data_IF_590262354647
#
_entry.id   IF_590262354647
#
_cell.length_a   1.000
_cell.length_b   1.000
_cell.length_c   1.000
_cell.angle_alpha   90.00
_cell.angle_beta   90.00
_cell.angle_gamma   90.00
#
_symmetry.space_group_name_H-M   'P 1'
#
loop_
_entity.id
_entity.type
_entity.pdbx_description
1 polymer ?
#
# COMPACT_ATOMS: atom_id res chain seq x y z
N UNK A 1 14.50 23.47 14.59
CA UNK A 1 13.79 22.41 14.82
C UNK A 1 13.59 22.62 15.78
N UNK A 2 11.83 22.75 15.76
CA UNK A 2 10.61 22.54 17.11
C UNK A 2 11.68 21.57 17.93
N UNK A 3 11.78 21.97 19.67
CA UNK A 3 12.36 20.93 20.76
C UNK A 3 11.46 19.98 21.04
N UNK A 4 10.02 19.36 20.98
CA UNK A 4 9.31 18.43 21.02
C UNK A 4 9.34 17.46 19.96
N UNK A 5 9.74 17.73 18.67
CA UNK A 5 9.89 16.81 17.72
C UNK A 5 11.90 16.32 17.94
N UNK A 6 12.54 16.89 17.88
CA UNK A 6 13.91 16.46 18.36
C UNK A 6 13.65 15.13 19.30
N UNK A 7 12.88 15.53 20.66
CA UNK A 7 12.86 14.96 22.16
C UNK A 7 11.63 13.63 21.23
N UNK A 8 11.13 13.55 20.78
CA UNK A 8 10.24 12.45 20.03
C UNK A 8 10.89 11.59 19.16
N UNK A 9 11.85 12.21 18.09
CA UNK A 9 12.11 11.81 17.28
C UNK A 9 13.77 10.82 17.81
N UNK A 10 14.36 11.48 19.15
CA UNK A 10 15.36 10.81 20.00
C UNK A 10 14.57 9.30 20.99
N UNK A 11 13.69 9.59 21.29
CA UNK A 11 12.83 8.63 22.19
C UNK A 11 12.01 7.36 20.86
N UNK A 12 11.89 7.60 20.00
CA UNK A 12 11.57 6.75 18.60
C UNK A 12 12.68 5.91 18.29
N UNK A 13 13.90 6.63 18.06
CA UNK A 13 15.28 5.79 17.93
C UNK A 13 15.75 4.55 18.96
N UNK A 14 15.42 5.14 19.98
CA UNK A 14 15.62 4.59 21.65
C UNK A 14 14.56 3.18 21.69
N UNK A 15 13.24 3.10 20.94
CA UNK A 15 12.67 2.10 20.44
C UNK A 15 13.13 0.80 20.99
N UNK A 16 12.48 -0.29 21.85
CA UNK A 16 12.86 -1.72 21.67
C UNK A 16 12.63 -1.96 20.25
N UNK A 17 13.91 -3.08 20.37
CA UNK A 17 13.67 -3.85 18.97
C UNK A 17 12.59 -4.47 18.77
N UNK A 18 11.81 -4.96 19.55
CA UNK A 18 10.66 -5.81 19.94
C UNK A 18 9.76 -5.06 18.85
N UNK A 19 9.16 -3.90 19.24
CA UNK A 19 8.37 -2.70 18.64
C UNK A 19 8.55 -2.86 17.31
N UNK A 20 9.57 -2.92 16.62
CA UNK A 20 9.91 -2.71 15.05
C UNK A 20 9.44 -4.28 14.97
N UNK A 21 10.24 -5.30 15.25
CA UNK A 21 9.96 -6.52 14.82
C UNK A 21 8.19 -6.47 15.00
N UNK A 22 7.90 -6.36 15.84
CA UNK A 22 6.20 -6.70 15.69
C UNK A 22 5.40 -5.54 14.77
N UNK A 23 5.72 -4.52 14.59
CA UNK A 23 4.65 -3.63 13.59
C UNK A 23 5.56 -4.28 12.26
N UNK A 24 6.64 -4.46 11.46
CA UNK A 24 7.02 -4.98 10.32
C UNK A 24 6.00 -6.55 10.10
N UNK A 25 5.74 -7.10 11.46
CA UNK A 25 4.89 -8.82 11.27
C UNK A 25 3.37 -8.00 10.81
N UNK A 26 3.10 -6.82 11.15
CA UNK A 26 1.90 -6.38 11.04
C UNK A 26 2.02 -6.01 9.34
N UNK A 27 2.79 -4.98 9.48
CA UNK A 27 2.92 -5.00 7.68
C UNK A 27 2.97 -5.81 6.46
N UNK A 28 3.87 -7.26 7.07
CA UNK A 28 3.98 -8.26 6.41
C UNK A 28 2.62 -9.00 6.23
N UNK A 29 1.94 -9.41 7.04
CA UNK A 29 0.82 -9.92 6.72
C UNK A 29 -0.29 -9.25 6.27
N UNK A 30 -0.41 -7.51 6.33
CA UNK A 30 -1.40 -6.72 5.14
C UNK A 30 -1.26 -6.47 3.84
N UNK A 31 0.46 -6.91 3.78
CA UNK A 31 0.99 -6.88 2.42
C UNK A 31 0.80 -8.45 2.04
N UNK A 32 0.51 -9.25 2.67
CA UNK A 32 0.53 -10.66 1.70
C UNK A 32 -1.05 -10.86 1.08
N UNK A 33 -1.45 -10.10 2.02
CA UNK A 33 -3.28 -10.02 1.63
C UNK A 33 -3.27 -8.89 -0.02
N UNK A 34 -2.74 -7.57 0.45
CA UNK A 34 -2.62 -6.88 -0.81
C UNK A 34 -2.19 -7.40 -2.41
N UNK A 35 -1.15 -8.46 -1.94
CA UNK A 35 -0.64 -9.26 -3.12
C UNK A 35 -1.83 -9.74 -3.55
N UNK A 36 -2.61 -10.73 -2.82
CA UNK A 36 -3.81 -10.95 -3.34
C UNK A 36 -4.71 -10.31 -4.07
N UNK A 37 -4.63 -9.63 -4.00
CA UNK A 37 -5.47 -8.15 -4.54
C UNK A 37 -5.09 -8.01 -5.73
N UNK A 38 -3.85 -7.68 -5.89
CA UNK A 38 -2.48 -7.65 -7.44
C UNK A 38 -2.93 -8.19 -8.28
N UNK A 39 -2.99 -9.53 -7.42
CA UNK A 39 -3.15 -11.29 -8.19
C UNK A 39 -4.44 -11.11 -9.30
N UNK A 40 -5.31 -10.23 -8.53
CA UNK A 40 -6.41 -10.70 -9.17
C UNK A 40 -7.00 -9.47 -10.03
N UNK A 41 -6.28 -8.46 -10.10
CA UNK A 41 -6.32 -7.37 -10.46
C UNK A 41 -5.22 -7.38 -11.98
N UNK A 42 -4.46 -8.54 -11.90
CA UNK A 42 -3.43 -9.14 -12.99
C UNK A 42 -2.46 -7.44 -12.98
N UNK A 43 -1.73 -7.19 -11.69
CA UNK A 43 -0.57 -5.98 -11.64
C UNK A 43 0.55 -7.14 -11.38
N UNK A 44 1.41 -6.31 -11.71
CA UNK A 44 2.76 -6.97 -11.38
C UNK A 44 3.58 -5.97 -9.63
N UNK A 45 3.85 -6.75 -9.27
CA UNK A 45 4.40 -6.48 -8.10
C UNK A 45 6.01 -6.91 -7.47
N UNK A 46 6.60 -6.41 -6.68
CA UNK A 46 7.83 -7.07 -6.39
C UNK A 46 7.51 -7.69 -5.10
N UNK A 47 7.66 -9.28 -4.94
CA UNK A 47 7.24 -9.62 -3.56
C UNK A 47 8.83 -9.60 -2.51
N UNK A 48 9.70 -8.81 -2.66
CA UNK A 48 10.39 -8.79 -1.67
C UNK A 48 10.62 -7.27 -0.95
N UNK A 49 9.68 -6.08 -1.23
CA UNK A 49 9.19 -4.90 -1.00
C UNK A 49 9.08 -4.75 0.82
N UNK A 50 9.58 -4.18 0.98
CA UNK A 50 9.35 -3.63 2.51
C UNK A 50 8.66 -2.41 2.65
N UNK A 51 8.67 -1.64 3.80
CA UNK A 51 7.66 -0.23 4.21
C UNK A 51 6.11 -0.65 4.15
N UNK A 52 5.33 0.50 4.29
CA UNK A 52 4.12 0.34 4.34
C UNK A 52 3.13 0.74 3.40
N UNK A 53 3.70 0.90 2.06
CA UNK A 53 3.07 0.73 0.30
C UNK A 53 3.30 -0.46 -0.66
N UNK A 54 2.53 -0.94 -0.99
CA UNK A 54 2.75 -1.92 -2.35
C UNK A 54 2.23 -0.91 -3.31
N UNK A 55 3.78 -0.65 -4.28
CA UNK A 55 4.13 0.13 -5.59
C UNK A 55 3.85 -1.50 -6.86
N UNK A 56 2.67 -1.43 -7.55
CA UNK A 56 2.05 -2.18 -8.65
C UNK A 56 2.36 -1.72 -9.80
N UNK A 57 2.81 -2.32 -10.85
CA UNK A 57 2.41 -1.99 -12.01
C UNK A 57 1.50 -2.32 -12.85
N UNK A 58 0.88 -2.00 -13.73
CA UNK A 58 -0.47 -1.88 -14.73
C UNK A 58 0.21 -3.06 -15.49
N UNK A 59 0.19 -4.68 -16.34
CA UNK A 59 0.15 -5.54 -16.83
C UNK A 59 -0.25 -4.63 -18.38
N UNK A 60 -1.58 -4.21 -18.33
CA UNK A 60 -2.84 -3.92 -19.35
C UNK A 60 -2.27 -2.25 -19.56
N UNK A 61 -2.90 -2.01 -21.26
CA UNK A 61 -2.10 -0.60 -21.40
C UNK A 61 -3.29 0.72 -20.76
N UNK A 62 -3.62 -0.17 -19.72
CA UNK A 62 -4.63 0.91 -19.06
C UNK A 62 -3.99 2.22 -17.91
N UNK A 63 -4.18 2.95 -18.29
CA UNK A 63 -3.86 4.22 -17.47
C UNK A 63 -4.28 4.33 -16.05
N UNK A 64 -3.14 4.51 -15.29
CA UNK A 64 -3.47 4.62 -13.33
C UNK A 64 -4.80 5.14 -13.10
N UNK A 65 -5.36 6.25 -13.83
CA UNK A 65 -6.55 7.14 -13.52
C UNK A 65 -7.60 5.94 -13.70
N UNK A 66 -8.13 5.61 -15.12
CA UNK A 66 -8.81 4.75 -15.46
C UNK A 66 -8.98 2.88 -14.51
N UNK A 67 -8.09 2.79 -14.20
CA UNK A 67 -7.80 1.90 -12.79
C UNK A 67 -8.69 2.31 -11.24
N UNK A 68 -7.77 3.16 -11.11
CA UNK A 68 -8.33 3.80 -10.09
C UNK A 68 -9.72 4.29 -10.06
N UNK A 69 -9.87 4.81 -10.89
CA UNK A 69 -11.87 5.47 -10.90
C UNK A 69 -12.72 4.04 -11.29
N UNK A 70 -11.89 2.78 -11.69
CA UNK A 70 -13.15 2.03 -11.78
C UNK A 70 -13.02 1.07 -10.09
N UNK A 71 -11.75 0.95 -9.55
CA UNK A 71 -12.01 0.49 -8.69
C UNK A 71 -12.54 1.50 -7.56
N UNK A 72 -12.85 2.25 -7.49
CA UNK A 72 -13.42 3.87 -6.66
C UNK A 72 -14.89 3.43 -6.75
N UNK A 73 -15.27 3.67 -8.05
CA UNK A 73 -16.79 3.78 -9.02
C UNK A 73 -17.58 2.31 -8.68
N UNK A 74 -16.87 1.36 -9.26
CA UNK A 74 -17.19 0.21 -9.63
C UNK A 74 -17.42 -0.73 -7.90
N UNK A 75 -16.25 -0.63 -7.50
CA UNK A 75 -15.60 -1.94 -6.37
C UNK A 75 -15.71 -1.09 -4.72
N UNK A 76 -16.05 0.28 -4.33
CA UNK A 76 -15.87 0.98 -3.39
C UNK A 76 -14.01 1.02 -2.88
N UNK A 77 -13.28 1.09 -3.35
CA UNK A 77 -12.21 0.76 -2.76
C UNK A 77 -11.21 2.03 -3.95
N UNK A 78 -10.57 2.74 -2.68
CA UNK A 78 -9.23 3.74 -3.15
C UNK A 78 -8.04 2.61 -3.25
N UNK A 79 -7.51 3.40 -4.08
CA UNK A 79 -6.17 3.44 -4.61
C UNK A 79 -5.52 4.34 -5.03
N UNK A 80 -3.89 4.84 -4.86
CA UNK A 80 -3.22 6.00 -5.45
C UNK A 80 -3.42 5.60 -6.84
N UNK A 81 -3.99 6.04 -7.60
CA UNK A 81 -3.35 6.35 -9.02
C UNK A 81 -1.68 6.87 -9.34
N UNK A 82 -0.67 6.45 -9.91
CA UNK A 82 0.76 6.31 -9.57
C UNK A 82 1.06 7.82 -9.90
N UNK A 83 -0.02 8.82 -11.61
CA UNK A 83 0.35 9.62 -11.86
C UNK A 83 0.48 10.92 -10.96
N UNK A 84 -0.01 10.62 -10.19
CA UNK A 84 -0.20 11.91 -9.13
C UNK A 84 1.63 11.87 -8.21
N UNK A 85 2.26 11.10 -8.33
CA UNK A 85 3.22 10.80 -7.74
C UNK A 85 4.63 11.16 -9.39
N UNK A 86 4.12 11.57 -10.41
CA UNK A 86 4.84 12.35 -11.03
C UNK A 86 4.91 11.77 -12.29
N UNK A 87 5.16 11.72 -13.53
CA UNK A 87 5.77 11.06 -14.98
C UNK A 87 5.80 9.68 -15.01
N UNK A 88 7.10 9.09 -14.41
CA UNK A 88 7.43 7.88 -14.13
C UNK A 88 6.68 7.32 -13.41
N UNK A 89 5.30 7.68 -12.59
CA UNK A 89 4.34 6.88 -11.54
C UNK A 89 3.39 6.07 -12.43
N UNK A 90 3.19 7.10 -14.13
CA UNK A 90 1.94 6.40 -14.88
C UNK A 90 2.21 5.08 -15.20
N UNK A 91 0.82 4.24 -15.37
CA UNK A 91 1.09 3.02 -15.31
C UNK A 91 1.47 2.21 -14.40
N UNK A 92 1.23 2.37 -12.82
CA UNK A 92 0.91 1.84 -11.52
C UNK A 92 0.03 2.61 -11.05
N UNK A 93 -0.09 1.80 -9.81
CA UNK A 93 -0.84 1.97 -8.78
C UNK A 93 -0.13 1.96 -7.37
N UNK A 94 -0.43 2.94 -6.27
CA UNK A 94 0.15 2.46 -4.94
C UNK A 94 -0.91 1.74 -3.61
N UNK A 95 -0.88 1.13 -3.32
CA UNK A 95 -1.72 0.35 -2.14
C UNK A 95 -1.14 0.93 -0.70
N UNK A 96 -1.82 1.38 0.03
CA UNK A 96 -1.59 1.64 1.21
C UNK A 96 -1.50 -0.11 2.41
N UNK A 97 -0.61 -0.02 3.10
CA UNK A 97 -0.77 -1.06 4.62
C UNK A 97 -0.98 -0.55 6.08
N UNK A 98 -1.73 0.74 6.04
CA UNK A 98 -2.19 1.39 6.84
C UNK A 98 -3.67 1.52 7.52
N UNK A 99 -4.45 0.81 6.88
CA UNK A 99 -5.63 0.35 7.22
C UNK A 99 -5.37 -1.34 7.96
N UNK A 100 -6.06 -1.65 8.77
CA UNK A 100 -6.47 -3.21 9.43
C UNK A 100 -6.63 -4.27 8.35
N UNK A 101 -6.43 -5.32 8.80
CA UNK A 101 -6.53 -6.78 8.12
C UNK A 101 -7.88 -7.01 7.27
N UNK A 102 -8.96 -7.09 8.37
CA UNK A 102 -10.32 -6.83 7.97
C UNK A 102 -10.85 -6.21 6.75
N UNK A 103 -10.60 -4.86 7.10
CA UNK A 103 -10.65 -3.67 5.67
C UNK A 103 -9.85 -4.26 4.54
N UNK A 104 -9.16 -4.24 4.23
CA UNK A 104 -8.29 -5.21 3.09
C UNK A 104 -8.65 -6.51 2.39
N UNK A 105 -8.88 -7.44 3.62
CA UNK A 105 -10.16 -8.49 3.38
C UNK A 105 -11.27 -7.92 2.43
N UNK A 106 -12.28 -7.14 3.30
CA UNK A 106 -13.39 -6.77 2.62
C UNK A 106 -12.77 -6.15 1.40
N UNK A 107 -11.99 -5.60 1.02
CA UNK A 107 -11.64 -5.09 -0.29
C UNK A 107 -11.44 -6.44 -1.66
N UNK A 108 -10.95 -7.09 -1.12
CA UNK A 108 -10.41 -8.56 -1.64
C UNK A 108 -11.74 -9.19 -1.75
N UNK A 109 -12.91 -9.20 -1.33
CA UNK A 109 -13.94 -10.28 -1.72
C UNK A 109 -14.91 -8.79 -2.29
N UNK A 110 -14.59 -7.89 -2.67
CA UNK A 110 -15.65 -7.15 -3.09
C UNK A 110 -14.87 -7.33 -4.73
N UNK A 111 -13.62 -7.49 -4.88
CA UNK A 111 -12.97 -7.95 -6.30
C UNK A 111 -13.55 -9.86 -6.85
N UNK A 112 -14.05 -9.70 -6.04
CA UNK A 112 -14.76 -11.95 -6.27
C UNK A 112 -15.76 -11.52 -6.68
#
# INVERSE_FOLDING_TARGET
>A
MFYGVQVGAINALKSDKDWFYNLNNIYKKRREIIYKICDKLNLEYRNDSVGMFVWSKIKNESSSEKLSDFLLYKKNIFVAPGFIFGRNGEGYVRFSLCINEAQINEALKRLT
#
